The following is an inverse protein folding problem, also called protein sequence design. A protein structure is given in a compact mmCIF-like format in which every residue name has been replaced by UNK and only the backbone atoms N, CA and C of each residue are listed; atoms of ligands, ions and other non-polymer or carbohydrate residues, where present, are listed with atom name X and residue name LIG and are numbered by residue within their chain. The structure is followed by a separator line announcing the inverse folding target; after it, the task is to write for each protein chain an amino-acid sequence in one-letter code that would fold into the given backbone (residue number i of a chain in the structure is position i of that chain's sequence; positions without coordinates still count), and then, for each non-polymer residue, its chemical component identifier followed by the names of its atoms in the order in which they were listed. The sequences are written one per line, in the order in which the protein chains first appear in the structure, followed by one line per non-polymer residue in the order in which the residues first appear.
data_IF_582993945939
#
_entry.id   IF_582993945939
#
_cell.length_a   1.000
_cell.length_b   1.000
_cell.length_c   1.000
_cell.angle_alpha   90.00
_cell.angle_beta   90.00
_cell.angle_gamma   90.00
#
_symmetry.space_group_name_H-M   'P 1'
#
loop_
_entity.id
_entity.type
_entity.pdbx_description
1 polymer ?
#
# COMPACT_ATOMS: atom_id res chain seq x y z
N UNK A 1 -6.74 16.73 7.36
CA UNK A 1 -6.00 15.61 7.08
C UNK A 1 -5.82 15.87 5.63
N UNK A 2 -4.53 16.02 4.41
CA UNK A 2 -5.14 15.92 3.21
C UNK A 2 -4.57 14.29 3.11
N UNK A 3 -6.31 13.86 2.64
CA UNK A 3 -6.68 12.54 2.31
C UNK A 3 -6.69 12.39 0.54
N UNK A 4 -6.34 13.43 0.48
CA UNK A 4 -6.37 13.42 -1.36
C UNK A 4 -5.49 12.28 -1.92
N UNK A 5 -4.27 11.91 -1.29
CA UNK A 5 -3.02 10.97 -1.49
C UNK A 5 -3.57 9.44 -1.16
N UNK A 6 -2.04 8.81 -0.92
CA UNK A 6 -2.44 7.23 -0.52
C UNK A 6 -1.34 6.55 0.13
N UNK A 7 -1.01 5.73 0.67
CA UNK A 7 -0.30 5.12 1.35
C UNK A 7 0.63 3.82 0.44
N UNK A 8 1.83 3.92 0.01
CA UNK A 8 2.57 3.00 -1.06
C UNK A 8 3.27 1.93 0.20
N UNK A 9 3.07 0.83 -0.09
CA UNK A 9 2.98 -0.68 0.66
C UNK A 9 4.09 -1.13 -0.74
N UNK A 10 5.42 -1.70 -0.19
CA UNK A 10 6.50 -2.18 -0.86
C UNK A 10 7.10 -3.33 -0.33
N UNK A 11 6.65 -4.74 -1.16
CA UNK A 11 7.55 -5.38 -0.57
C UNK A 11 9.14 -5.76 -1.00
N UNK A 12 10.02 -5.91 -0.39
CA UNK A 12 11.60 -5.93 -0.96
C UNK A 12 11.95 -7.25 -0.71
N UNK A 13 12.98 -7.99 -1.41
CA UNK A 13 13.67 -9.41 -1.28
C UNK A 13 14.79 -8.88 -0.60
N UNK A 14 15.85 -8.64 0.46
CA UNK A 14 17.11 -8.62 0.48
C UNK A 14 17.98 -9.61 -0.46
N UNK A 15 19.00 -8.61 -0.71
CA UNK A 15 19.80 -8.98 -1.62
C UNK A 15 20.98 -8.98 -0.63
N UNK A 16 22.23 -9.90 -1.55
CA UNK A 16 23.69 -9.85 -1.33
C UNK A 16 24.41 -8.18 -1.49
N UNK A 17 23.94 -7.68 -2.97
CA UNK A 17 24.66 -6.32 -3.47
C UNK A 17 23.30 -5.39 -3.42
N UNK A 18 22.41 -5.69 -4.02
CA UNK A 18 21.12 -5.24 -3.99
C UNK A 18 19.97 -5.81 -4.01
N UNK A 19 18.86 -5.06 -2.73
CA UNK A 19 17.70 -5.54 -2.90
C UNK A 19 16.62 -5.34 -4.16
N UNK A 20 15.59 -6.19 -4.17
CA UNK A 20 15.04 -6.81 -5.07
C UNK A 20 13.42 -6.51 -4.88
N UNK A 21 12.96 -5.53 -5.67
CA UNK A 21 10.99 -5.44 -5.44
C UNK A 21 10.54 -6.45 -6.03
N UNK A 22 9.75 -7.16 -4.81
CA UNK A 22 8.64 -8.23 -5.15
C UNK A 22 7.71 -7.11 -5.38
N UNK A 23 7.00 -6.43 -5.18
CA UNK A 23 5.50 -5.71 -5.97
C UNK A 23 5.54 -4.89 -4.79
N UNK A 24 4.13 -4.10 -4.82
CA UNK A 24 3.99 -2.58 -5.01
C UNK A 24 2.38 -2.95 -4.24
N UNK A 25 1.65 -2.49 -3.54
CA UNK A 25 0.30 -1.94 -3.83
C UNK A 25 -0.03 -0.22 -3.36
N UNK A 26 -0.87 0.18 -3.80
CA UNK A 26 -1.56 1.34 -3.77
C UNK A 26 -2.69 1.96 -2.69
N UNK A 27 -2.37 2.14 -1.98
CA UNK A 27 -3.75 2.30 -0.68
C UNK A 27 -4.39 3.75 -0.57
N UNK A 28 -5.38 3.80 -1.20
CA UNK A 28 -5.60 5.62 -1.03
C UNK A 28 -6.10 5.93 0.43
N UNK A 29 -5.57 7.21 0.77
CA UNK A 29 -5.91 7.40 1.96
C UNK A 29 -7.87 7.24 2.59
N UNK A 30 -8.09 7.99 1.58
CA UNK A 30 -10.00 7.72 1.81
C UNK A 30 -10.48 6.58 2.02
N UNK A 31 -9.90 5.55 1.54
CA UNK A 31 -10.48 4.01 1.85
C UNK A 31 -9.77 3.40 2.74
N UNK A 32 -8.78 4.16 3.61
CA UNK A 32 -8.74 3.87 5.37
C UNK A 32 -9.88 4.13 6.37
N UNK A 33 -10.23 2.91 7.09
CA UNK A 33 -11.01 3.88 8.20
C UNK A 33 -10.75 4.35 9.16
N UNK A 34 -11.60 4.97 10.38
CA UNK A 34 -10.97 5.33 11.17
C UNK A 34 -11.39 4.34 12.81
N UNK A 35 -10.68 3.97 13.37
CA UNK A 35 -10.59 3.01 14.62
C UNK A 35 -9.69 3.17 15.40
N UNK A 36 -9.92 3.20 17.19
CA UNK A 36 -9.46 3.14 18.03
C UNK A 36 -8.89 1.71 18.50
N UNK A 37 -9.10 0.90 17.52
CA UNK A 37 -8.88 -0.42 17.89
C UNK A 37 -8.33 -1.54 16.67
N UNK A 38 -7.18 -2.26 16.78
CA UNK A 38 -6.70 -3.48 15.70
C UNK A 38 -7.62 -4.05 14.89
N UNK A 39 -7.45 -4.05 13.85
CA UNK A 39 -8.28 -5.13 12.88
C UNK A 39 -7.35 -6.20 13.03
N UNK A 40 -8.38 -7.21 11.80
CA UNK A 40 -7.52 -8.42 11.33
C UNK A 40 -6.88 -7.96 10.26
N UNK A 41 -6.93 -6.96 9.66
CA UNK A 41 -6.04 -6.51 8.23
C UNK A 41 -6.77 -7.03 6.98
N UNK A 42 -6.50 -7.15 5.88
CA UNK A 42 -7.17 -7.46 4.87
C UNK A 42 -5.94 -8.78 3.72
N UNK A 43 -5.28 -9.68 3.29
CA UNK A 43 -4.64 -9.33 2.20
C UNK A 43 -4.63 -8.91 1.00
N UNK A 44 -4.07 -8.39 0.64
CA UNK A 44 -3.55 -7.39 -0.82
C UNK A 44 -2.73 -8.07 -1.80
N UNK A 45 -2.98 -8.02 -2.88
CA UNK A 45 -2.33 -8.46 -3.85
C UNK A 45 -1.39 -7.16 -4.16
N UNK A 46 0.06 -7.76 -4.63
CA UNK A 46 1.10 -6.60 -5.31
C UNK A 46 1.10 -6.57 -6.47
N UNK A 47 1.75 -6.08 -7.25
CA UNK A 47 1.76 -5.26 -8.18
C UNK A 47 3.10 -5.24 -8.54
N UNK A 48 3.63 -5.32 -9.79
CA UNK A 48 5.42 -4.81 -9.91
C UNK A 48 5.35 -3.51 -10.21
N UNK A 49 4.14 -2.11 -10.73
CA UNK A 49 4.78 -1.21 -11.34
C UNK A 49 3.83 0.28 -10.29
N UNK A 50 4.24 0.92 -10.12
CA UNK A 50 3.05 2.33 -10.25
C UNK A 50 2.78 3.09 -11.11
N UNK A 51 1.10 3.62 -10.97
CA UNK A 51 0.32 4.04 -12.48
C UNK A 51 0.89 5.84 -11.83
N UNK A 52 1.65 5.75 -12.59
CA UNK A 52 1.48 7.70 -12.33
C UNK A 52 0.78 8.59 -13.71
N UNK A 53 -0.35 9.57 -13.13
CA UNK A 53 -0.74 10.03 -14.13
C UNK A 53 -1.00 12.00 -13.86
N UNK A 54 -0.28 12.80 -14.37
CA UNK A 54 -0.38 14.37 -13.88
C UNK A 54 0.89 14.62 -12.97
N UNK A 55 1.76 13.38 -12.93
CA UNK A 55 2.73 13.40 -11.60
C UNK A 55 2.04 13.04 -10.07
N UNK A 56 0.77 12.59 -10.28
CA UNK A 56 0.44 11.89 -9.51
C UNK A 56 0.00 10.19 -9.51
N UNK A 57 0.59 9.39 -7.82
CA UNK A 57 0.04 8.19 -8.13
C UNK A 57 -1.41 7.89 -8.00
N UNK A 58 -1.88 7.50 -8.85
CA UNK A 58 -3.35 6.95 -8.96
C UNK A 58 -3.60 5.22 -9.11
N UNK A 59 -2.47 4.53 -8.77
CA UNK A 59 -2.56 3.15 -8.10
C UNK A 59 -1.57 2.20 -8.98
N UNK A 60 -1.47 0.86 -9.14
CA UNK A 60 -0.52 0.16 -9.38
C UNK A 60 -0.94 -0.78 -10.48
N UNK A 61 -0.59 -1.47 -11.35
CA UNK A 61 -0.69 -2.25 -12.30
C UNK A 61 0.96 -3.48 -12.42
N UNK A 62 0.31 -4.49 -13.34
CA UNK A 62 0.72 -5.96 -13.63
C UNK A 62 1.24 -6.52 -12.45
N UNK A 63 -0.25 -7.53 -11.94
CA UNK A 63 -0.25 -8.46 -11.10
C UNK A 63 0.88 -9.01 -10.55
N UNK A 64 1.75 -9.83 -9.70
CA UNK A 64 2.40 -10.38 -9.06
C UNK A 64 1.39 -12.18 -8.88
N UNK A 65 1.93 -12.44 -8.25
CA UNK A 65 1.89 -14.05 -7.33
C UNK A 65 1.40 -14.00 -5.81
N UNK A 66 2.39 -12.18 -5.54
CA UNK A 66 2.60 -11.93 -3.86
C UNK A 66 1.62 -11.39 -3.29
N UNK A 67 1.39 -11.40 -2.44
CA UNK A 67 0.46 -10.72 -1.24
C UNK A 67 0.73 -10.85 0.03
N UNK A 68 0.48 -9.55 0.77
CA UNK A 68 0.70 -8.75 1.97
C UNK A 68 -0.66 -8.65 2.74
N UNK A 69 -0.96 -9.21 3.98
CA UNK A 69 -1.92 -8.80 5.12
C UNK A 69 -1.34 -7.79 5.77
N UNK A 70 -2.42 -6.47 5.46
CA UNK A 70 -2.16 -4.81 6.12
C UNK A 70 -3.34 -5.08 7.13
N UNK A 71 -3.38 -4.39 8.07
CA UNK A 71 -4.56 -3.64 8.60
C UNK A 71 -3.91 -2.22 9.05
N UNK A 72 -4.73 -1.19 8.42
CA UNK A 72 -4.55 0.05 8.60
C UNK A 72 -5.96 1.15 8.99
N UNK A 73 -5.68 1.93 9.81
CA UNK A 73 -6.65 2.41 10.60
C UNK A 73 -5.88 4.14 10.82
N UNK A 74 -7.27 5.24 10.12
CA UNK A 74 -6.77 6.29 11.45
C UNK A 74 -7.53 6.26 12.43
N UNK A 75 -6.57 6.87 13.50
CA UNK A 75 -7.52 6.75 15.40
C UNK A 75 -8.34 8.00 15.00
N UNK A 76 -9.22 8.01 16.08
CA UNK A 76 -10.02 9.10 16.27
C UNK A 76 -9.77 10.40 16.99
N UNK A 77 -9.78 11.30 17.07
CA UNK A 77 -9.24 12.40 17.40
C UNK A 77 -9.83 12.49 19.05
N UNK A 78 -8.67 13.28 19.98
CA UNK A 78 -9.08 13.17 21.23
C UNK A 78 -10.00 14.67 21.47
#
# INVERSE_FOLDING_TARGET
MRLDTGLIVELWNKGMLWDKLMGLHWLPLTKIHHSNKEGKGRWLNLDQELVIQNGEIVGTQFHTDHKVLLDARFELPY
#
